data_IF_246568747401
#
_entry.id   IF_246568747401
#
_cell.length_a   1.000
_cell.length_b   1.000
_cell.length_c   1.000
_cell.angle_alpha   90.00
_cell.angle_beta   90.00
_cell.angle_gamma   90.00
#
_symmetry.space_group_name_H-M   'P 1'
#
loop_
_entity.id
_entity.type
_entity.pdbx_description
1 polymer ?
#
# COMPACT_ATOMS: atom_id res chain seq x y z
N UNK A 1 15.24 25.38 -3.87
CA UNK A 1 14.68 24.38 -2.44
C UNK A 1 14.89 23.34 -2.26
N UNK A 2 15.52 22.87 -1.12
CA UNK A 2 15.98 21.92 -0.82
C UNK A 2 14.43 21.00 -0.61
N UNK A 3 14.25 19.65 -1.07
CA UNK A 3 13.39 19.04 -0.40
C UNK A 3 13.82 17.99 0.79
N UNK A 4 12.42 18.22 1.61
CA UNK A 4 12.77 16.66 2.64
C UNK A 4 12.84 15.50 2.04
N UNK A 5 12.91 14.74 3.17
CA UNK A 5 13.09 13.19 2.80
C UNK A 5 11.21 12.64 2.14
N UNK A 6 10.53 13.14 2.93
CA UNK A 6 9.07 12.55 2.53
C UNK A 6 8.92 13.07 0.94
N UNK A 7 9.30 14.86 1.26
CA UNK A 7 8.50 15.15 -0.48
C UNK A 7 9.66 14.32 -1.69
N UNK A 8 11.02 13.95 -1.27
CA UNK A 8 11.95 13.11 -1.91
C UNK A 8 11.30 11.41 -2.45
N UNK A 9 10.67 11.53 -1.13
CA UNK A 9 10.12 9.71 -1.73
C UNK A 9 8.56 9.71 -2.62
N UNK A 10 7.92 10.50 -1.77
CA UNK A 10 6.45 10.63 -2.54
C UNK A 10 6.85 11.22 -4.45
N UNK A 11 7.71 12.22 -4.44
CA UNK A 11 8.38 12.81 -5.86
C UNK A 11 8.34 11.11 -6.49
N UNK A 12 9.30 10.43 -5.98
CA UNK A 12 10.20 9.03 -6.66
C UNK A 12 8.86 8.03 -7.30
N UNK A 13 7.20 8.06 -6.43
CA UNK A 13 6.52 7.32 -6.63
C UNK A 13 5.26 7.89 -6.98
N UNK A 14 5.14 9.70 -7.83
CA UNK A 14 3.85 10.03 -7.87
C UNK A 14 3.62 9.50 -9.20
N UNK A 15 2.19 9.11 -9.10
CA UNK A 15 1.77 8.94 -10.32
C UNK A 15 0.74 9.87 -11.04
N UNK A 16 -0.13 10.97 -10.20
CA UNK A 16 -0.69 11.64 -10.07
C UNK A 16 -1.10 12.94 -9.06
N UNK A 17 -1.36 13.82 -9.69
CA UNK A 17 -1.37 14.81 -8.91
C UNK A 17 0.08 15.88 -8.49
N UNK A 18 -0.40 16.61 -7.25
CA UNK A 18 1.27 17.32 -6.55
C UNK A 18 1.42 17.29 -5.56
N UNK A 19 2.55 16.81 -5.15
CA UNK A 19 2.91 17.50 -3.94
C UNK A 19 3.07 18.70 -2.79
N UNK A 20 1.69 18.82 -2.73
CA UNK A 20 1.51 20.05 -1.78
C UNK A 20 0.57 19.61 -0.76
N UNK A 21 0.54 20.51 -0.07
CA UNK A 21 -0.53 20.54 1.71
C UNK A 21 -1.51 19.90 0.98
N UNK A 22 -2.57 19.23 1.71
CA UNK A 22 -3.74 19.25 1.87
C UNK A 22 -4.42 18.82 -0.15
N UNK A 23 -3.47 18.28 -0.91
CA UNK A 23 -4.16 18.13 -2.26
C UNK A 23 -3.53 16.84 -1.94
N UNK A 24 -4.76 16.11 -2.71
CA UNK A 24 -5.14 14.37 -3.19
C UNK A 24 -3.49 13.84 -4.09
N UNK A 25 -3.43 13.17 -4.12
CA UNK A 25 -2.10 12.53 -4.70
C UNK A 25 -2.10 10.96 -4.94
N UNK A 26 -1.91 10.24 -6.43
CA UNK A 26 -1.75 9.05 -6.41
C UNK A 26 -0.36 8.59 -6.54
N UNK A 27 -0.04 7.49 -5.48
CA UNK A 27 1.65 6.96 -5.54
C UNK A 27 0.97 5.61 -5.72
N UNK A 28 2.45 5.20 -6.31
CA UNK A 28 2.89 4.03 -6.85
C UNK A 28 2.86 3.14 -5.62
N UNK A 29 2.24 2.18 -5.13
CA UNK A 29 2.85 1.40 -4.00
C UNK A 29 3.83 0.54 -4.46
N UNK A 30 4.97 0.26 -3.43
CA UNK A 30 5.52 -1.02 -4.45
C UNK A 30 5.61 -2.46 -3.77
N UNK A 31 5.08 -2.05 -1.80
CA UNK A 31 4.86 -3.55 -1.88
C UNK A 31 3.88 -2.70 -0.08
N UNK A 32 2.80 -4.45 -0.02
CA UNK A 32 1.24 -4.24 1.02
C UNK A 32 2.15 -5.52 1.90
N UNK A 33 1.99 -5.08 2.91
CA UNK A 33 1.72 -5.98 4.30
C UNK A 33 0.90 -5.83 5.44
N UNK A 34 -0.02 -7.27 5.37
CA UNK A 34 -1.21 -7.82 5.49
C UNK A 34 -0.52 -8.30 6.87
N UNK A 35 -1.51 -7.82 7.94
CA UNK A 35 -1.30 -8.74 9.54
C UNK A 35 -2.22 -9.98 9.65
N UNK A 36 -2.80 -11.43 10.41
CA UNK A 36 -3.25 -11.92 10.39
C UNK A 36 -4.80 -11.30 10.67
N UNK A 37 -4.98 -10.90 11.74
CA UNK A 37 -5.83 -9.20 12.25
C UNK A 37 -6.53 -8.78 11.08
N UNK A 38 -6.16 -8.61 10.00
CA UNK A 38 -6.53 -7.52 9.27
C UNK A 38 -6.81 -8.19 7.78
N UNK A 39 -6.22 -9.14 7.71
CA UNK A 39 -5.33 -10.30 6.27
C UNK A 39 -7.09 -10.53 5.69
N UNK A 40 -7.81 -11.49 5.82
CA UNK A 40 -8.94 -11.79 5.87
C UNK A 40 -9.72 -10.74 4.99
N UNK A 41 -9.81 -10.23 5.78
CA UNK A 41 -11.17 -8.70 5.60
C UNK A 41 -10.45 -7.82 3.94
N UNK A 42 -9.12 -7.42 4.44
CA UNK A 42 -8.61 -7.18 2.68
C UNK A 42 -8.69 -7.83 1.54
N UNK A 43 -8.55 -9.07 1.76
CA UNK A 43 -8.58 -9.95 0.89
C UNK A 43 -9.95 -10.41 0.40
N UNK A 44 -11.10 -10.54 1.07
CA UNK A 44 -12.49 -10.80 0.67
C UNK A 44 -12.70 -9.38 -0.38
N UNK A 45 -12.40 -7.93 0.64
CA UNK A 45 -12.44 -6.86 -0.08
C UNK A 45 -11.65 -6.57 -1.39
N UNK A 46 -10.71 -7.34 -1.84
CA UNK A 46 -9.72 -7.38 -2.59
C UNK A 46 -10.41 -8.01 -4.03
N UNK A 47 -11.03 -9.69 -3.65
CA UNK A 47 -12.22 -10.34 -4.24
C UNK A 47 -13.03 -9.45 -4.84
N UNK A 48 -13.95 -8.73 -4.16
CA UNK A 48 -14.92 -8.20 -4.46
C UNK A 48 -14.12 -7.23 -5.96
N UNK A 49 -13.08 -6.98 -6.66
CA UNK A 49 -12.85 -6.14 -7.12
C UNK A 49 -12.14 -6.73 -8.93
N UNK A 50 -13.18 -8.06 -8.48
CA UNK A 50 -12.68 -9.31 -9.66
C UNK A 50 -11.61 -9.31 -10.71
N UNK A 51 -10.23 -9.10 -10.23
CA UNK A 51 -8.69 -8.96 -10.36
C UNK A 51 -8.48 -10.52 -10.22
N UNK A 52 -8.25 -10.75 -11.37
CA UNK A 52 -6.66 -12.08 -11.24
C UNK A 52 -5.89 -12.21 -10.60
N UNK A 53 -5.36 -10.86 -10.32
CA UNK A 53 -4.08 -10.91 -9.30
C UNK A 53 -4.18 -9.74 -8.99
N UNK A 54 -3.40 -9.81 -7.63
CA UNK A 54 -2.49 -8.28 -7.43
C UNK A 54 -1.84 -7.42 -8.27
N UNK A 55 -1.76 -6.34 -8.36
CA UNK A 55 -0.79 -5.61 -9.73
C UNK A 55 0.08 -5.03 -8.91
N UNK A 56 0.59 -5.08 -7.59
CA UNK A 56 2.14 -4.73 -6.44
C UNK A 56 2.89 -5.46 -6.89
N UNK A 57 4.44 -5.22 -6.98
CA UNK A 57 5.64 -6.39 -7.14
C UNK A 57 5.60 -7.15 -6.05
N UNK A 58 5.45 -6.75 -4.85
CA UNK A 58 5.64 -7.85 -3.36
C UNK A 58 4.06 -7.47 -2.78
N UNK A 59 3.42 -8.79 -2.25
CA UNK A 59 2.68 -8.62 -1.16
C UNK A 59 2.86 -9.84 0.30
N UNK A 60 3.05 -9.76 0.92
CA UNK A 60 2.90 -10.43 1.92
C UNK A 60 2.17 -10.34 3.54
N UNK A 61 1.34 -11.83 3.59
CA UNK A 61 0.83 -11.35 5.04
C UNK A 61 1.47 -12.25 5.69
N UNK A 62 1.61 -11.80 7.29
CA UNK A 62 2.22 -12.29 8.28
C UNK A 62 1.17 -12.76 9.35
N UNK A 63 1.52 -14.36 9.79
CA UNK A 63 0.42 -15.16 10.90
C UNK A 63 1.15 -15.00 11.91
N UNK A 64 1.24 -14.14 12.56
CA UNK A 64 2.15 -14.45 14.16
C UNK A 64 1.59 -13.89 14.98
N UNK A 65 -0.21 -13.20 15.12
CA UNK A 65 -0.78 -13.16 16.46
C UNK A 65 -1.77 -14.66 16.41
N UNK A 66 -2.22 -15.46 15.36
CA UNK A 66 -2.92 -16.40 15.23
C UNK A 66 -2.24 -17.55 15.76
N UNK A 67 -1.12 -17.51 15.91
CA UNK A 67 -0.47 -18.69 16.33
C UNK A 67 -0.75 -19.50 18.24
N UNK A 68 -1.36 -20.18 17.94
CA UNK A 68 -1.59 -20.80 19.50
C UNK A 68 -0.13 -20.61 20.05
N UNK A 69 -0.09 -19.79 20.96
CA UNK A 69 1.44 -20.28 21.84
C UNK A 69 1.20 -21.04 22.62
#
# INVERSE_FOLDING_TARGET
>A
MKKNLLQKLFSCHLVKGKCLKEEEIALRVDQVLLNDSTSVMACLEFETLKLPRIKIKTAVSYIDHNLLQ
#
